data_IF_797339310042
#
_entry.id   IF_797339310042
#
_cell.length_a   1.000
_cell.length_b   1.000
_cell.length_c   1.000
_cell.angle_alpha   90.00
_cell.angle_beta   90.00
_cell.angle_gamma   90.00
#
_symmetry.space_group_name_H-M   'P 1'
#
loop_
_entity.id
_entity.type
_entity.pdbx_description
1 polymer ?
#
# COMPACT_ATOMS: atom_id res chain seq x y z
N UNK A 1 -1.60 20.95 0.34
CA UNK A 1 -0.54 20.35 -0.27
C UNK A 1 -0.21 18.50 -0.15
N UNK A 2 -1.58 18.57 0.32
CA UNK A 2 -2.04 16.86 0.30
C UNK A 2 -2.40 16.33 -1.20
N UNK A 3 -2.79 17.78 -2.22
CA UNK A 3 -4.42 17.83 -2.70
C UNK A 3 -4.81 17.25 -4.18
N UNK A 4 -3.79 16.41 -4.21
CA UNK A 4 -3.87 15.46 -5.74
C UNK A 4 -4.31 14.30 -5.38
N UNK A 5 -4.55 14.31 -3.64
CA UNK A 5 -5.35 12.69 -3.84
C UNK A 5 -6.34 13.24 -2.73
N UNK A 6 -6.70 14.26 -2.11
CA UNK A 6 -7.83 14.35 -1.32
C UNK A 6 -9.36 14.23 -1.45
N UNK A 7 -9.37 14.30 -2.62
CA UNK A 7 -10.84 13.95 -3.18
C UNK A 7 -10.58 12.43 -4.16
N UNK A 8 -9.45 11.30 -4.13
CA UNK A 8 -10.08 9.86 -4.26
C UNK A 8 -9.42 9.39 -3.12
N UNK A 9 -10.08 8.16 -3.76
CA UNK A 9 -9.97 7.25 -2.74
C UNK A 9 -8.34 6.27 -3.35
N UNK A 10 -7.68 6.24 -1.71
CA UNK A 10 -6.26 5.52 -2.07
C UNK A 10 -6.83 3.87 -1.43
N UNK A 11 -6.21 3.09 -1.64
CA UNK A 11 -6.10 1.58 -1.44
C UNK A 11 -5.32 0.83 -1.00
N UNK A 12 -4.99 0.38 0.36
CA UNK A 12 -4.35 -0.44 0.79
C UNK A 12 -3.82 -1.73 0.62
N UNK A 13 -2.95 -1.73 0.08
CA UNK A 13 -2.44 -3.44 -0.64
C UNK A 13 -2.23 -4.34 0.28
N UNK A 14 -2.93 -4.67 1.40
CA UNK A 14 -3.11 -5.57 2.34
C UNK A 14 -3.77 -6.67 2.06
N UNK A 15 -4.92 -7.08 2.82
CA UNK A 15 -5.28 -8.53 2.64
C UNK A 15 -6.82 -7.97 2.96
N UNK A 16 -6.88 -6.74 3.99
CA UNK A 16 -8.78 -6.06 3.66
C UNK A 16 -8.82 -4.88 2.64
N UNK A 17 -7.83 -4.65 1.86
CA UNK A 17 -8.23 -3.44 1.00
C UNK A 17 -8.59 -2.46 1.63
N UNK A 18 -7.67 -2.03 2.86
CA UNK A 18 -8.39 -0.62 3.29
C UNK A 18 -8.78 0.55 3.03
N UNK A 19 -9.87 1.01 2.35
CA UNK A 19 -9.72 2.20 1.68
C UNK A 19 -9.44 3.86 2.59
N UNK A 20 -8.95 4.56 1.89
CA UNK A 20 -8.55 5.98 2.12
C UNK A 20 -9.28 6.67 1.78
N UNK A 21 -10.74 7.21 2.04
CA UNK A 21 -11.27 8.45 1.59
C UNK A 21 -11.69 9.33 2.20
N UNK A 22 -10.91 9.71 3.40
CA UNK A 22 -10.98 10.80 4.56
C UNK A 22 -10.37 11.64 4.35
N UNK A 23 -10.20 13.59 3.99
CA UNK A 23 -9.53 13.57 3.94
C UNK A 23 -8.16 13.55 5.06
N UNK A 24 -8.81 13.01 6.60
CA UNK A 24 -7.74 12.74 7.58
C UNK A 24 -6.92 11.89 7.03
N UNK A 25 -7.48 10.36 6.83
CA UNK A 25 -6.37 9.31 6.55
C UNK A 25 -5.49 9.32 5.19
N UNK A 26 -5.80 10.46 4.10
CA UNK A 26 -4.75 10.77 3.06
C UNK A 26 -3.86 11.50 3.52
N UNK A 27 -4.40 12.62 3.97
CA UNK A 27 -3.55 13.48 4.87
C UNK A 27 -2.40 12.80 5.84
N UNK A 28 -2.90 12.24 6.83
CA UNK A 28 -2.17 11.38 7.66
C UNK A 28 -1.01 10.39 6.82
N UNK A 29 -1.19 9.73 5.90
CA UNK A 29 -0.51 8.73 4.98
C UNK A 29 0.65 9.36 3.86
N UNK A 30 -0.09 10.61 3.13
CA UNK A 30 0.84 11.69 2.43
C UNK A 30 1.64 12.39 2.71
N UNK A 31 0.86 13.51 3.84
CA UNK A 31 1.71 14.32 4.20
C UNK A 31 3.12 14.28 4.61
N UNK A 32 3.83 15.08 4.49
CA UNK A 32 5.44 15.61 4.33
C UNK A 32 6.27 14.58 3.94
N UNK A 33 5.45 13.83 3.26
CA UNK A 33 6.02 12.76 2.81
C UNK A 33 6.94 12.44 1.21
N UNK A 34 7.91 12.20 0.87
CA UNK A 34 8.39 11.72 -0.64
C UNK A 34 7.01 10.68 -1.05
N UNK A 35 6.54 11.07 -2.01
CA UNK A 35 5.67 10.57 -3.00
C UNK A 35 6.23 9.73 -4.47
N UNK A 36 5.91 8.39 -4.63
CA UNK A 36 6.53 7.15 -5.30
C UNK A 36 5.18 7.05 -6.66
N UNK A 37 4.73 7.66 -7.71
CA UNK A 37 3.74 7.40 -8.26
C UNK A 37 4.61 6.27 -9.27
N UNK A 38 4.05 5.26 -9.24
CA UNK A 38 4.85 4.11 -9.97
C UNK A 38 3.11 3.37 -11.10
N UNK A 39 4.21 3.34 -12.17
CA UNK A 39 3.14 3.48 -13.46
C UNK A 39 3.72 2.48 -13.96
N UNK A 40 2.85 1.43 -13.78
CA UNK A 40 2.99 -0.29 -14.27
C UNK A 40 1.97 -1.15 -15.04
N UNK A 41 2.32 -2.22 -15.60
CA UNK A 41 0.74 -3.06 -16.51
C UNK A 41 1.49 -4.28 -16.20
N UNK A 42 0.41 -5.28 -15.85
CA UNK A 42 1.18 -6.63 -15.78
C UNK A 42 1.51 -7.27 -17.03
N UNK A 43 1.56 -6.87 -18.03
CA UNK A 43 1.76 -8.04 -19.45
C UNK A 43 3.31 -7.33 -20.03
N UNK A 44 3.99 -6.22 -18.91
CA UNK A 44 5.05 -5.72 -19.44
C UNK A 44 6.12 -6.71 -18.53
N UNK A 45 7.01 -6.86 -19.56
CA UNK A 45 8.27 -7.87 -19.08
C UNK A 45 9.61 -7.27 -17.95
N UNK A 46 9.65 -5.63 -18.51
CA UNK A 46 10.26 -4.72 -18.19
C UNK A 46 9.42 -4.41 -16.64
N UNK A 47 8.42 -4.52 -16.44
CA UNK A 47 7.48 -4.34 -15.00
C UNK A 47 8.09 -5.62 -13.56
N UNK A 48 7.91 -6.74 -14.92
CA UNK A 48 7.88 -7.96 -13.85
C UNK A 48 9.19 -7.92 -13.36
N UNK A 49 10.04 -7.70 -13.88
CA UNK A 49 11.68 -7.15 -13.81
C UNK A 49 11.86 -6.35 -12.89
N UNK A 50 11.08 -5.38 -12.53
CA UNK A 50 11.64 -4.14 -11.90
C UNK A 50 10.87 -4.07 -10.47
N UNK A 51 9.58 -4.89 -10.37
CA UNK A 51 8.58 -5.29 -9.07
C UNK A 51 9.92 -5.72 -7.87
N UNK A 52 11.14 -6.95 -8.02
CA UNK A 52 11.41 -7.45 -6.88
C UNK A 52 12.09 -6.06 -6.06
N UNK A 53 13.04 -5.62 -7.19
CA UNK A 53 13.81 -4.28 -6.92
C UNK A 53 13.21 -3.46 -6.36
N UNK A 54 11.70 -2.75 -6.73
CA UNK A 54 11.09 -1.56 -5.85
C UNK A 54 10.69 -2.36 -5.02
N UNK A 55 10.41 -3.52 -4.90
CA UNK A 55 9.34 -4.24 -3.47
C UNK A 55 10.81 -4.12 -2.43
N UNK A 56 12.00 -4.66 -2.99
CA UNK A 56 13.01 -4.64 -1.77
C UNK A 56 13.76 -2.71 -1.63
N UNK A 57 13.99 -2.10 -2.64
CA UNK A 57 14.11 -0.90 -1.76
C UNK A 57 13.49 -0.36 -1.21
N UNK A 58 11.68 -0.43 -1.13
CA UNK A 58 10.85 -0.12 -0.57
C UNK A 58 10.30 -0.70 0.75
N UNK A 59 10.84 -1.95 1.03
CA UNK A 59 10.99 -2.47 2.04
C UNK A 59 12.06 -2.00 2.95
N UNK A 60 13.19 -1.40 2.55
CA UNK A 60 14.43 -1.52 3.12
C UNK A 60 14.20 0.21 3.77
N UNK A 61 13.54 1.06 3.22
CA UNK A 61 13.16 2.18 3.66
C UNK A 61 11.57 2.29 4.67
N UNK A 62 11.07 1.37 4.75
CA UNK A 62 9.98 1.09 6.09
C UNK A 62 9.63 -0.13 7.00
N UNK A 63 11.00 -1.08 7.04
CA UNK A 63 10.50 -2.08 7.85
C UNK A 63 11.84 -1.94 8.81
N UNK A 64 11.16 -2.08 10.17
CA UNK A 64 12.28 -1.41 11.20
C UNK A 64 13.21 -2.80 11.56
N UNK A 65 13.56 -3.82 10.76
CA UNK A 65 14.28 -4.61 10.51
C UNK A 65 15.75 -4.19 9.96
N UNK A 66 15.30 -2.98 9.21
CA UNK A 66 16.72 -2.23 7.87
C UNK A 66 16.69 -0.70 8.85
N UNK A 67 15.90 -0.22 9.23
CA UNK A 67 15.82 1.10 9.92
C UNK A 67 15.38 1.50 11.25
N UNK A 68 15.92 2.15 11.86
CA UNK A 68 15.38 2.65 13.51
C UNK A 68 13.82 3.32 13.04
N UNK A 69 13.92 4.62 12.30
CA UNK A 69 12.76 5.07 12.20
C UNK A 69 12.33 4.63 10.69
N UNK A 70 11.07 4.51 10.12
CA UNK A 70 10.37 4.44 8.89
C UNK A 70 10.67 5.84 7.72
N UNK A 71 10.78 6.11 7.01
CA UNK A 71 11.62 6.96 6.00
C UNK A 71 10.29 7.23 5.66
N UNK A 72 9.91 9.10 5.39
CA UNK A 72 8.83 9.91 5.15
C UNK A 72 8.60 9.38 3.67
N UNK A 73 7.99 8.25 3.10
CA UNK A 73 8.16 8.03 1.50
C UNK A 73 6.84 7.32 1.63
N UNK A 74 5.19 7.55 0.48
CA UNK A 74 4.79 6.59 -0.05
C UNK A 74 4.92 6.24 -1.26
N UNK A 75 4.56 4.67 -1.42
CA UNK A 75 4.70 4.16 -3.18
C UNK A 75 2.92 4.38 -2.97
N UNK A 76 2.28 4.65 -4.28
CA UNK A 76 1.23 4.53 -4.71
C UNK A 76 1.44 3.55 -6.37
N UNK A 77 1.10 2.75 -6.32
CA UNK A 77 0.57 2.08 -7.76
C UNK A 77 -0.46 2.38 -8.62
N UNK A 78 -0.08 3.24 -9.70
CA UNK A 78 -1.14 3.18 -10.85
C UNK A 78 -1.19 2.24 -11.88
N UNK A 79 -2.52 2.00 -12.47
CA UNK A 79 -2.39 0.49 -13.37
C UNK A 79 -2.57 1.68 -14.67
N UNK A 80 -1.79 0.89 -15.73
CA UNK A 80 -1.94 1.20 -17.50
C UNK A 80 -2.70 0.28 -17.84
N UNK A 81 -3.16 -0.73 -17.02
CA UNK A 81 -3.94 -1.85 -17.28
C UNK A 81 -5.19 -1.49 -18.00
N UNK A 82 -5.95 -2.61 -18.77
CA UNK A 82 -7.17 -2.08 -19.42
C UNK A 82 -7.83 -2.99 -18.94
N UNK A 83 -7.72 -3.98 -17.81
CA UNK A 83 -8.48 -4.42 -17.24
C UNK A 83 -8.13 -4.77 -15.96
N UNK A 84 -9.66 -5.27 -15.08
CA UNK A 84 -9.26 -4.96 -13.70
C UNK A 84 -8.34 -6.37 -12.90
N UNK A 85 -8.60 -7.50 -13.87
CA UNK A 85 -7.71 -8.93 -13.20
C UNK A 85 -6.41 -8.51 -13.58
N UNK A 86 -6.03 -8.22 -14.32
CA UNK A 86 -4.49 -7.58 -14.46
C UNK A 86 -4.21 -7.02 -13.40
N UNK A 87 -4.93 -5.68 -13.06
CA UNK A 87 -4.22 -4.97 -12.07
C UNK A 87 -4.19 -5.66 -10.71
N UNK A 88 -5.70 -6.37 -10.39
CA UNK A 88 -5.51 -7.15 -9.28
C UNK A 88 -4.44 -8.33 -9.56
N UNK A 89 -3.75 -9.43 -10.34
CA UNK A 89 -2.76 -9.79 -10.74
C UNK A 89 -1.24 -9.20 -10.37
N UNK A 90 -1.35 -7.80 -10.74
CA UNK A 90 -0.09 -7.15 -10.69
C UNK A 90 0.10 -7.21 -9.17
N UNK A 91 -1.41 -6.27 -8.49
CA UNK A 91 -0.72 -5.86 -7.13
C UNK A 91 -0.25 -7.32 -5.58
N UNK A 92 -0.44 -8.41 -6.48
CA UNK A 92 -0.31 -9.42 -5.74
C UNK A 92 1.50 -9.65 -5.39
N UNK A 93 1.73 -8.71 -6.49
CA UNK A 93 3.72 -9.34 -6.48
C UNK A 93 4.06 -7.98 -6.13
N UNK A 94 3.20 -6.81 -5.31
CA UNK A 94 3.59 -5.64 -4.90
C UNK A 94 3.50 -5.72 -3.49
N UNK A 95 4.53 -5.11 -2.83
CA UNK A 95 4.16 -4.83 -1.32
C UNK A 95 3.06 -4.75 -0.85
N UNK A 96 2.57 -5.06 0.31
CA UNK A 96 1.39 -5.00 1.10
C UNK A 96 1.14 -3.61 1.86
N UNK A 97 2.29 -2.79 1.99
CA UNK A 97 2.25 -1.28 2.37
C UNK A 97 1.79 -0.35 1.09
N UNK A 98 2.06 -0.87 0.05
CA UNK A 98 1.93 -0.18 -1.23
C UNK A 98 0.11 0.34 -1.35
N UNK A 99 -0.18 1.02 -1.57
CA UNK A 99 -1.29 1.77 -1.61
C UNK A 99 -1.63 2.06 -3.18
N UNK A 100 -2.83 2.19 -3.88
CA UNK A 100 -3.39 2.04 -5.00
C UNK A 100 -4.73 2.66 -5.45
N UNK A 101 -4.89 3.21 -6.63
CA UNK A 101 -6.23 3.38 -7.06
C UNK A 101 -6.97 2.66 -7.49
N UNK A 102 -8.43 2.16 -7.40
CA UNK A 102 -8.89 1.19 -7.77
C UNK A 102 -9.35 1.48 -9.37
N UNK A 103 -9.80 0.48 -9.55
CA UNK A 103 -9.12 0.18 -11.08
C UNK A 103 -10.50 0.97 -12.20
N UNK A 104 -11.38 1.15 -11.51
CA UNK A 104 -12.67 2.42 -11.74
C UNK A 104 -12.19 3.49 -11.88
N UNK A 105 -11.00 4.55 -10.81
CA UNK A 105 -11.21 5.55 -11.00
C UNK A 105 -10.49 6.04 -12.39
N UNK A 106 -10.88 7.15 -12.62
CA UNK A 106 -10.24 7.68 -13.97
C UNK A 106 -9.24 8.29 -13.64
N UNK A 107 -8.70 8.40 -12.27
CA UNK A 107 -8.27 9.19 -12.00
C UNK A 107 -6.63 8.79 -12.24
N UNK A 108 -6.34 7.49 -12.72
CA UNK A 108 -5.36 6.70 -13.05
C UNK A 108 -5.10 7.45 -14.48
N UNK A 109 -5.98 7.32 -15.36
CA UNK A 109 -5.44 8.31 -16.68
C UNK A 109 -5.30 9.80 -16.63
N UNK A 110 -5.81 10.35 -15.83
CA UNK A 110 -5.56 11.40 -15.86
C UNK A 110 -4.12 11.69 -15.38
N UNK A 111 -3.80 11.17 -14.07
CA UNK A 111 -2.29 10.59 -13.87
C UNK A 111 -1.57 11.10 -15.05
N UNK A 112 -1.67 9.66 -15.92
CA UNK A 112 -0.60 9.25 -16.94
C UNK A 112 -0.38 10.38 -17.88
N UNK A 113 -1.56 10.91 -18.33
CA UNK A 113 -1.56 12.53 -19.18
C UNK A 113 -0.59 13.53 -18.26
N UNK A 114 -1.03 13.81 -17.21
CA UNK A 114 -0.35 14.53 -16.40
C UNK A 114 0.74 14.70 -15.90
N UNK A 115 1.24 13.49 -16.31
CA UNK A 115 3.18 12.94 -15.87
C UNK A 115 4.08 12.90 -17.34
N UNK A 116 2.79 12.76 -18.11
CA UNK A 116 3.56 12.56 -19.64
C UNK A 116 4.22 11.06 -19.67
N UNK A 117 3.32 9.90 -18.89
CA UNK A 117 3.93 8.38 -19.23
C UNK A 117 3.61 8.19 -20.50
N UNK A 118 5.13 7.98 -20.83
CA UNK A 118 5.06 7.31 -22.48
C UNK A 118 5.23 5.60 -22.39
N UNK A 119 5.86 5.27 -21.19
CA UNK A 119 6.40 4.19 -21.56
C UNK A 119 6.36 3.75 -20.13
N UNK A 120 6.60 1.97 -19.56
CA UNK A 120 6.44 1.56 -18.12
C UNK A 120 7.43 0.25 -18.09
N UNK A 121 8.27 0.16 -16.99
CA UNK A 121 7.59 0.94 -15.83
C UNK A 121 7.92 2.31 -15.49
N UNK A 122 7.32 3.03 -15.18
CA UNK A 122 7.50 4.54 -14.67
C UNK A 122 7.85 5.04 -13.34
N UNK A 123 8.28 5.75 -12.33
CA UNK A 123 8.04 6.15 -11.29
C UNK A 123 9.27 7.04 -10.99
N UNK A 124 7.17 7.99 -10.96
CA UNK A 124 7.85 9.48 -10.90
C UNK A 124 8.01 9.74 -9.51
N UNK A 125 8.97 10.55 -8.96
CA UNK A 125 9.04 10.82 -7.44
C UNK A 125 8.43 12.77 -7.17
N UNK A 126 8.09 12.65 -6.10
CA UNK A 126 7.75 14.19 -6.31
C UNK A 126 7.99 14.27 -4.46
N UNK A 127 8.33 15.70 -4.21
CA UNK A 127 8.23 16.36 -2.75
C UNK A 127 7.09 16.21 -2.33
N UNK A 128 7.15 16.52 -1.36
CA UNK A 128 5.69 16.61 -0.32
C UNK A 128 4.83 17.70 -0.76
N UNK A 129 5.83 18.84 -1.62
CA UNK A 129 5.04 19.86 -2.67
C UNK A 129 4.30 19.48 -3.61
N UNK A 130 4.10 18.16 -3.77
CA UNK A 130 3.87 17.40 -5.14
C UNK A 130 4.16 18.04 -6.11
N UNK A 131 5.36 18.79 -6.18
CA UNK A 131 6.03 19.13 -7.15
C UNK A 131 7.42 17.99 -7.34
N UNK A 132 7.70 17.64 -8.91
CA UNK A 132 8.70 16.78 -9.71
C UNK A 132 9.91 16.77 -9.08
N UNK A 133 10.55 15.64 -8.14
CA UNK A 133 12.22 15.53 -8.06
C UNK A 133 12.67 14.64 -9.09
N UNK A 134 12.08 13.97 -9.42
CA UNK A 134 12.46 12.64 -10.98
C UNK A 134 11.32 12.32 -11.32
N UNK A 135 11.00 12.45 -12.85
CA UNK A 135 10.12 11.95 -13.56
C UNK A 135 9.96 10.63 -13.99
N UNK A 136 11.24 10.16 -13.87
CA UNK A 136 11.54 8.58 -13.92
C UNK A 136 12.49 7.78 -13.13
N UNK A 137 12.77 7.61 -12.03
CA UNK A 137 13.76 7.17 -11.12
C UNK A 137 13.85 5.78 -11.08
N UNK A 138 12.90 4.73 -11.75
CA UNK A 138 13.58 3.75 -12.37
C UNK A 138 14.89 2.95 -12.75
N UNK A 139 15.80 3.90 -13.25
CA UNK A 139 17.41 3.55 -13.45
C UNK A 139 17.95 4.32 -11.80
N UNK A 140 17.70 5.05 -11.11
CA UNK A 140 18.43 5.76 -9.85
C UNK A 140 17.80 4.86 -8.94
N UNK A 141 17.08 3.91 -8.99
CA UNK A 141 16.66 2.36 -8.11
C UNK A 141 17.26 1.67 -8.09
N UNK A 142 17.42 1.47 -9.67
CA UNK A 142 18.39 0.12 -10.01
C UNK A 142 19.73 0.10 -9.84
N UNK A 143 20.34 1.21 -9.82
CA UNK A 143 21.73 1.67 -9.82
C UNK A 143 22.20 1.98 -8.51
N UNK A 144 21.53 2.53 -7.85
CA UNK A 144 21.64 3.29 -6.16
C UNK A 144 21.41 2.76 -5.10
N UNK A 145 19.93 1.96 -5.61
CA UNK A 145 18.93 1.14 -4.38
C UNK A 145 18.92 2.48 -3.00
N UNK A 146 18.73 2.27 -1.98
CA UNK A 146 18.07 3.30 -0.92
C UNK A 146 18.94 4.37 -1.14
N UNK A 147 20.35 4.15 -1.66
CA UNK A 147 20.98 5.59 -1.53
C UNK A 147 20.66 6.80 -2.47
N UNK A 148 19.47 6.66 -3.37
CA UNK A 148 18.92 7.58 -4.08
C UNK A 148 17.99 8.73 -3.46
N UNK A 149 17.51 7.64 -2.46
CA UNK A 149 16.75 8.41 -1.60
C UNK A 149 16.93 9.46 -0.91
N UNK A 150 18.51 9.04 -0.27
CA UNK A 150 19.03 10.14 0.45
C UNK A 150 18.93 11.79 -0.47
N UNK A 151 19.09 11.39 -1.52
CA UNK A 151 19.74 12.68 -2.26
C UNK A 151 18.40 13.18 -2.88
N UNK A 152 16.99 12.08 -2.49
CA UNK A 152 15.78 12.87 -2.72
C UNK A 152 15.61 13.67 -1.77
N UNK A 153 15.59 13.44 -0.42
CA UNK A 153 15.32 14.06 1.09
C UNK A 153 16.37 15.25 0.93
N UNK A 154 17.51 15.24 0.69
CA UNK A 154 18.31 16.57 0.55
C UNK A 154 17.68 17.57 -0.61
N UNK A 155 17.23 17.29 -1.93
CA UNK A 155 16.77 17.68 -2.98
C UNK A 155 15.19 17.79 -2.38
N UNK A 156 14.65 17.55 -1.30
CA UNK A 156 13.43 18.01 -0.84
C UNK A 156 13.35 18.75 -0.15
N UNK A 157 14.63 19.25 0.44
CA UNK A 157 14.28 20.24 2.07
C UNK A 157 14.00 19.52 3.31
N UNK A 158 13.71 18.04 3.00
CA UNK A 158 13.52 17.56 4.00
C UNK A 158 14.76 17.09 4.87
N UNK A 159 14.84 18.21 5.73
CA UNK A 159 16.24 17.79 6.67
C UNK A 159 15.44 17.07 7.81
N UNK A 160 16.43 16.01 8.42
CA UNK A 160 15.84 15.00 8.73
C UNK A 160 15.62 15.56 10.68
N UNK A 161 14.36 15.82 10.57
CA UNK A 161 14.21 16.61 11.63
C UNK A 161 13.51 15.58 12.47
N UNK A 162 14.74 14.53 12.50
CA UNK A 162 15.03 13.34 13.97
C UNK A 162 15.42 13.99 15.31
N UNK A 163 14.77 15.20 15.65
CA UNK A 163 14.26 15.80 16.87
C UNK A 163 12.78 15.85 17.12
N UNK A 164 12.02 16.14 16.21
CA UNK A 164 10.70 16.53 16.20
C UNK A 164 9.86 15.92 16.13
N UNK A 165 9.97 14.47 15.53
CA UNK A 165 9.44 13.71 14.77
C UNK A 165 8.44 12.69 16.37
N UNK A 166 9.05 12.45 17.66
CA UNK A 166 8.86 11.60 18.34
C UNK A 166 7.48 11.62 18.95
N UNK A 167 7.00 12.65 19.16
CA UNK A 167 5.03 12.52 19.72
C UNK A 167 4.30 12.22 18.92
N UNK A 168 4.04 12.43 17.30
CA UNK A 168 3.34 12.21 16.44
C UNK A 168 3.36 10.85 16.02
N UNK A 169 4.51 10.28 15.67
CA UNK A 169 4.40 8.78 15.24
C UNK A 169 4.06 7.77 15.95
N UNK A 170 4.30 7.53 17.61
CA UNK A 170 3.41 7.06 18.46
C UNK A 170 2.11 7.12 18.56
N UNK A 171 1.39 7.80 18.21
CA UNK A 171 0.01 8.69 18.10
C UNK A 171 -0.66 7.67 17.17
N UNK A 172 0.17 7.29 16.29
CA UNK A 172 -0.57 7.03 14.68
C UNK A 172 -0.51 5.61 14.92
N UNK A 173 0.15 4.86 15.84
CA UNK A 173 0.47 3.24 15.89
C UNK A 173 -0.70 2.83 17.53
N UNK A 174 -0.63 3.63 18.44
CA UNK A 174 -1.30 3.36 19.38
C UNK A 174 -3.38 2.78 19.00
N UNK A 175 -3.76 3.75 17.91
CA UNK A 175 -5.32 3.59 17.63
C UNK A 175 -5.65 2.47 17.26
N UNK A 176 -5.08 0.71 17.75
CA UNK A 176 -5.48 -0.47 17.22
C UNK A 176 -5.14 -1.36 18.21
N UNK A 177 -5.77 -0.93 19.40
CA UNK A 177 -5.39 -2.07 20.90
C UNK A 177 -7.10 -1.90 21.47
N UNK A 178 -8.08 -1.48 20.59
CA UNK A 178 -9.00 -2.09 21.02
C UNK A 178 -10.07 -3.10 20.21
N UNK A 179 -9.62 -4.21 21.32
CA UNK A 179 -10.75 -5.77 20.68
C UNK A 179 -10.55 -6.53 22.07
N UNK A 180 -11.61 -6.05 22.53
CA UNK A 180 -12.04 -7.96 22.70
C UNK A 180 -13.55 -7.98 22.22
N UNK A 181 -14.08 -8.56 21.35
CA UNK A 181 -14.38 -9.71 21.49
C UNK A 181 -15.12 -10.61 20.33
N UNK A 182 -14.82 -11.23 19.73
CA UNK A 182 -15.71 -12.16 18.98
C UNK A 182 -15.11 -13.85 18.65
N UNK A 183 -14.52 -14.38 19.73
CA UNK A 183 -14.43 -15.71 19.66
C UNK A 183 -15.50 -16.46 20.92
N UNK A 184 -16.42 -16.92 19.88
CA UNK A 184 -17.42 -18.21 20.29
C UNK A 184 -18.25 -18.52 19.14
N UNK A 185 -17.61 -19.58 18.33
CA UNK A 185 -18.48 -20.22 18.28
C UNK A 185 -17.91 -21.64 17.13
N UNK A 186 -17.58 -22.72 18.16
CA UNK A 186 -17.48 -23.87 18.04
C UNK A 186 -18.74 -24.68 18.34
N UNK A 187 -18.95 -25.88 17.59
CA UNK A 187 -19.84 -26.87 17.91
C UNK A 187 -21.37 -26.73 17.35
N UNK A 188 -21.49 -27.15 16.30
CA UNK A 188 -22.22 -28.66 15.70
C UNK A 188 -23.86 -28.31 16.75
N UNK A 189 -24.91 -27.95 15.03
CA UNK A 189 -25.98 -28.40 14.91
C UNK A 189 -25.79 -30.53 14.96
N UNK A 190 -26.95 -30.90 15.85
CA UNK A 190 -28.07 -31.09 15.92
C UNK A 190 -28.39 -31.81 17.22
N UNK A 191 -29.77 -31.21 18.31
CA UNK A 191 -30.23 -31.76 18.86
C UNK A 191 -31.68 -31.65 19.43
N UNK A 192 -32.66 -32.04 17.92
CA UNK A 192 -33.73 -32.05 18.73
C UNK A 192 -34.59 -33.03 18.17
N UNK A 193 -35.05 -34.01 18.36
CA UNK A 193 -36.08 -34.27 19.48
C UNK A 193 -37.09 -35.57 19.61
N UNK A 194 -37.37 -36.41 20.56
CA UNK A 194 -38.30 -37.15 20.53
C UNK A 194 -38.29 -37.83 19.94
N UNK A 195 -39.39 -39.25 21.04
CA UNK A 195 -39.94 -40.20 19.96
C UNK A 195 -39.53 -41.66 20.94
N UNK A 196 -39.90 -42.39 21.92
CA UNK A 196 -39.85 -43.57 22.03
C UNK A 196 -41.14 -44.41 21.84
N UNK A 197 -41.01 -45.66 21.33
CA UNK A 197 -41.37 -47.24 21.96
C UNK A 197 -40.66 -48.63 21.06
N UNK A 198 -40.92 -49.45 21.85
CA UNK A 198 -41.55 -50.51 21.70
C UNK A 198 -39.77 -51.54 21.53
N UNK A 199 -40.08 -52.44 22.43
CA UNK A 199 -39.79 -54.01 22.77
C UNK A 199 -38.23 -54.79 21.95
N UNK A 200 -38.25 -55.75 22.80
CA UNK A 200 -37.53 -57.11 22.36
C UNK A 200 -35.82 -57.05 21.91
N UNK A 201 -35.15 -58.00 22.32
CA UNK A 201 -35.49 -59.41 23.05
C UNK A 201 -33.80 -59.18 23.61
N UNK A 202 -33.68 -59.86 24.59
CA UNK A 202 -32.34 -61.04 24.81
C UNK A 202 -32.27 -62.28 24.18
N UNK A 203 -31.32 -62.85 24.19
CA UNK A 203 -30.46 -63.63 25.72
C UNK A 203 -29.06 -64.04 25.04
N UNK A 204 -27.78 -63.88 25.55
CA UNK A 204 -27.71 -64.71 26.78
C UNK A 204 -26.38 -64.06 27.74
#
# INVERSE_FOLDING_TARGET
MVDMFLERVLVENNWDQDELNTEREITGILENRILMLFFAAADSAKCQEFVPILNDFFKRLKDPAYIEYPKLLALIYISVDQTEEKQEKFLKELHKKTLFLPFEDPYRQELQVMFKITEVPTVVVLRPDCSVLSPNAVQEIRQYGCDCFSTWQESAGLVERSFMLNEEFDNLNLRTATDPVRRLKRKDAEADGGGGDGGAESPW
#
